data_IF_786720728939
#
_entry.id   IF_786720728939
#
_cell.length_a   1.000
_cell.length_b   1.000
_cell.length_c   1.000
_cell.angle_alpha   90.00
_cell.angle_beta   90.00
_cell.angle_gamma   90.00
#
_symmetry.space_group_name_H-M   'P 1'
#
loop_
_entity.id
_entity.type
_entity.pdbx_description
1 polymer ?
#
# COMPACT_ATOMS: atom_id res chain seq x y z
N UNK A 1 2.57 30.38 3.13
CA UNK A 1 2.02 29.30 2.14
C UNK A 1 0.51 28.77 2.48
N UNK A 2 0.55 27.77 1.39
CA UNK A 2 -1.18 27.43 1.35
C UNK A 2 -0.86 25.97 2.32
N UNK A 3 -2.02 26.01 2.98
CA UNK A 3 -1.68 24.78 3.97
C UNK A 3 -2.72 23.50 3.02
N UNK A 4 -1.99 22.12 3.31
CA UNK A 4 -2.92 20.97 2.38
C UNK A 4 -3.62 20.66 3.80
N UNK A 5 -4.61 19.95 3.59
CA UNK A 5 -5.22 19.48 4.18
C UNK A 5 -5.99 17.93 3.74
N UNK A 6 -5.19 16.91 4.19
CA UNK A 6 -6.22 15.34 3.85
C UNK A 6 -7.52 14.96 4.96
N UNK A 7 -8.06 14.31 4.68
CA UNK A 7 -9.37 13.69 5.60
C UNK A 7 -9.51 12.29 5.06
N UNK A 8 -9.40 11.22 6.01
CA UNK A 8 -9.71 9.91 5.71
C UNK A 8 -9.30 8.96 6.92
N UNK A 9 -9.34 7.81 6.43
CA UNK A 9 -9.16 6.56 7.20
C UNK A 9 -7.69 6.55 7.09
N UNK A 10 -6.92 6.25 8.89
CA UNK A 10 -5.96 5.10 8.86
C UNK A 10 -6.13 4.05 9.42
N UNK A 11 -5.96 2.71 8.82
CA UNK A 11 -5.67 1.49 9.10
C UNK A 11 -4.31 0.93 9.14
N UNK A 12 -4.43 -0.08 10.36
CA UNK A 12 -3.39 -0.86 10.70
C UNK A 12 -3.42 -2.02 9.47
N UNK A 13 -2.57 -2.21 8.83
CA UNK A 13 -2.16 -3.09 7.72
C UNK A 13 -1.26 -4.17 8.68
N UNK A 14 -1.83 -5.70 8.67
CA UNK A 14 -1.00 -6.57 8.58
C UNK A 14 -0.67 -7.52 7.69
N UNK A 15 0.90 -7.55 7.53
CA UNK A 15 1.43 -8.77 6.34
C UNK A 15 2.46 -9.50 6.71
N UNK A 16 2.13 -11.18 6.24
CA UNK A 16 3.25 -11.65 7.04
C UNK A 16 4.64 -11.51 6.27
N UNK A 17 5.81 -11.65 6.95
CA UNK A 17 6.79 -11.81 6.80
C UNK A 17 7.55 -11.88 4.85
N UNK A 18 8.31 -11.95 4.63
CA UNK A 18 8.58 -12.43 3.01
C UNK A 18 7.45 -12.49 2.51
N UNK A 19 7.38 -13.48 1.58
CA UNK A 19 6.03 -13.78 0.59
C UNK A 19 5.28 -14.90 1.70
N UNK A 20 5.09 -15.64 2.51
CA UNK A 20 4.26 -16.38 3.27
C UNK A 20 2.90 -16.07 3.14
N UNK A 21 2.49 -16.86 3.40
CA UNK A 21 1.02 -17.33 3.37
C UNK A 21 0.19 -17.12 4.98
N UNK A 22 -0.51 -16.19 5.00
CA UNK A 22 -0.96 -16.53 6.35
C UNK A 22 -1.39 -17.62 7.29
N UNK A 23 -1.40 -18.95 6.19
CA UNK A 23 -1.73 -20.36 7.02
C UNK A 23 -0.27 -20.91 7.21
N UNK A 24 0.70 -20.14 6.92
CA UNK A 24 2.25 -20.82 7.15
C UNK A 24 3.17 -19.98 7.43
N UNK A 25 2.61 -18.42 7.76
CA UNK A 25 3.16 -17.50 8.89
C UNK A 25 3.51 -17.41 10.17
N UNK A 26 4.49 -17.67 10.91
CA UNK A 26 4.44 -17.25 12.70
C UNK A 26 4.24 -15.70 12.77
N UNK A 27 4.68 -15.16 12.16
CA UNK A 27 5.22 -13.56 12.76
C UNK A 27 4.56 -13.08 11.04
N UNK A 28 3.56 -11.98 12.17
CA UNK A 28 3.33 -10.47 11.05
C UNK A 28 4.04 -9.03 11.50
N UNK A 29 3.92 -8.53 10.52
CA UNK A 29 4.77 -6.96 10.15
C UNK A 29 3.30 -6.32 10.21
N UNK A 30 3.22 -4.88 10.92
CA UNK A 30 2.32 -4.05 11.30
C UNK A 30 2.73 -2.36 10.59
N UNK A 31 2.09 -2.25 10.23
CA UNK A 31 2.61 -0.70 9.69
C UNK A 31 0.95 -0.21 9.51
N UNK A 32 0.93 1.67 9.29
CA UNK A 32 0.07 2.14 9.33
C UNK A 32 0.43 2.83 7.55
N UNK A 33 -1.46 2.28 7.17
CA UNK A 33 -1.45 3.19 6.11
C UNK A 33 -3.02 3.66 5.80
N UNK A 34 -3.33 4.44 4.64
CA UNK A 34 -4.21 5.08 4.47
C UNK A 34 -3.96 5.60 2.93
N UNK A 35 -5.20 5.88 1.86
CA UNK A 35 -4.59 6.42 0.84
C UNK A 35 -4.54 8.18 0.86
N UNK A 36 -5.12 8.63 1.85
CA UNK A 36 -5.19 10.00 2.02
C UNK A 36 -3.85 10.14 3.08
N UNK A 37 -3.56 9.38 3.80
CA UNK A 37 -2.56 9.27 4.54
C UNK A 37 -0.78 8.99 4.32
N UNK A 38 -0.58 8.26 2.79
CA UNK A 38 0.10 8.22 1.71
C UNK A 38 0.28 9.38 1.34
N UNK A 39 -0.79 10.38 0.65
CA UNK A 39 -0.56 11.52 0.20
C UNK A 39 -0.23 12.49 0.82
N UNK A 40 -0.82 12.74 2.16
CA UNK A 40 -0.04 14.14 3.44
C UNK A 40 1.23 13.33 3.75
N UNK A 41 1.52 11.95 4.32
CA UNK A 41 2.91 12.14 3.93
C UNK A 41 4.08 11.99 2.82
N UNK A 42 3.32 11.59 1.48
CA UNK A 42 3.86 12.36 0.75
C UNK A 42 4.93 14.17 0.53
N UNK A 43 3.24 14.47 0.85
CA UNK A 43 3.31 16.33 0.49
C UNK A 43 4.43 16.89 1.75
N UNK A 44 3.99 16.53 2.65
CA UNK A 44 5.30 16.47 3.79
C UNK A 44 6.54 16.39 3.65
N UNK A 45 6.84 15.01 3.36
CA UNK A 45 8.49 14.28 2.28
C UNK A 45 8.77 16.24 1.29
N UNK A 46 7.76 16.56 1.07
CA UNK A 46 8.30 17.22 -0.38
C UNK A 46 8.33 18.99 0.39
N UNK A 47 8.38 19.14 1.52
CA UNK A 47 8.71 20.35 2.14
C UNK A 47 6.94 21.06 2.79
N UNK A 48 5.93 20.48 2.37
CA UNK A 48 4.49 21.50 2.32
C UNK A 48 4.04 21.23 3.85
N UNK A 49 3.62 22.40 4.02
CA UNK A 49 2.71 22.37 5.11
C UNK A 49 1.52 21.75 4.77
N UNK A 50 1.12 20.21 5.69
CA UNK A 50 0.40 19.61 5.74
C UNK A 50 -0.30 18.60 6.76
N UNK A 51 -1.80 18.81 7.04
CA UNK A 51 -2.64 18.13 8.01
C UNK A 51 -3.11 17.13 8.01
N UNK A 52 -3.22 15.71 8.58
CA UNK A 52 -4.00 14.96 8.51
C UNK A 52 -4.84 15.09 9.78
N UNK A 53 -6.53 15.29 9.09
CA UNK A 53 -8.03 14.78 9.29
C UNK A 53 -8.49 13.82 10.16
N UNK A 54 -8.48 13.13 10.87
CA UNK A 54 -8.87 12.03 11.11
C UNK A 54 -9.45 11.58 12.50
N UNK A 55 -10.04 10.61 13.13
CA UNK A 55 -10.56 10.14 13.96
C UNK A 55 -9.90 9.15 14.51
N UNK A 56 -8.81 8.96 15.56
CA UNK A 56 -8.42 7.29 16.29
C UNK A 56 -8.27 7.21 17.28
N UNK A 57 -8.24 5.91 18.04
CA UNK A 57 -8.60 5.52 19.56
C UNK A 57 -7.54 6.24 20.26
N UNK A 58 -8.30 5.87 21.55
CA UNK A 58 -7.25 6.52 22.78
C UNK A 58 -6.40 5.45 23.30
N UNK A 59 -6.08 4.31 22.67
CA UNK A 59 -5.24 3.15 23.08
C UNK A 59 -3.84 3.19 22.00
N UNK A 60 -2.98 2.45 23.18
CA UNK A 60 -1.56 2.02 22.46
C UNK A 60 -1.54 2.39 21.37
N UNK A 61 -2.32 1.14 20.48
CA UNK A 61 -1.97 1.47 18.67
C UNK A 61 -2.49 2.75 17.56
N UNK A 62 -3.88 3.47 18.62
CA UNK A 62 -3.72 4.81 18.22
C UNK A 62 -2.85 5.69 18.34
N UNK A 63 -2.47 5.67 19.31
CA UNK A 63 -1.26 6.42 19.81
C UNK A 63 0.05 6.05 18.81
N UNK A 64 0.69 4.62 18.76
CA UNK A 64 1.60 4.16 17.45
C UNK A 64 1.04 4.82 15.84
N UNK A 65 -0.25 4.81 16.00
CA UNK A 65 -0.56 5.45 13.99
C UNK A 65 -0.15 7.08 14.14
N UNK A 66 -0.40 7.42 15.32
CA UNK A 66 -0.41 8.97 15.29
C UNK A 66 1.16 9.51 15.34
N UNK A 67 1.93 8.52 16.09
CA UNK A 67 3.51 9.11 16.10
C UNK A 67 4.03 8.80 14.86
N UNK A 68 3.47 7.37 14.40
CA UNK A 68 3.86 6.78 12.37
C UNK A 68 3.58 8.71 11.56
N UNK A 69 2.60 8.76 11.47
CA UNK A 69 2.57 10.16 11.02
C UNK A 69 3.31 11.62 11.12
N UNK A 70 3.50 11.61 12.71
CA UNK A 70 4.45 12.41 13.50
C UNK A 70 5.59 12.47 12.67
N UNK A 71 6.28 11.26 12.87
CA UNK A 71 7.44 10.67 12.36
C UNK A 71 7.96 11.13 11.12
N UNK A 72 6.95 11.24 10.04
CA UNK A 72 6.85 12.10 8.80
C UNK A 72 6.29 13.34 8.04
N UNK A 73 6.46 14.17 9.78
CA UNK A 73 6.39 15.48 9.01
C UNK A 73 5.13 15.96 9.67
N UNK A 74 4.03 14.98 9.26
CA UNK A 74 2.55 15.17 9.03
C UNK A 74 2.25 16.17 10.07
N UNK A 75 1.09 16.72 9.89
CA UNK A 75 0.56 17.84 11.16
C UNK A 75 -0.64 16.67 11.53
N UNK A 76 -0.46 16.76 13.01
CA UNK A 76 -1.64 15.98 13.90
C UNK A 76 -2.78 16.63 14.59
N UNK A 77 -2.44 18.04 14.93
CA UNK A 77 -3.08 18.35 15.83
C UNK A 77 -4.37 18.49 15.40
N UNK A 78 -5.49 18.58 14.37
CA UNK A 78 -6.57 18.10 14.05
C UNK A 78 -7.43 16.30 14.01
N UNK A 79 -6.33 15.53 14.97
CA UNK A 79 -6.60 13.98 14.96
C UNK A 79 -7.72 13.98 15.79
N UNK A 80 -8.85 13.35 15.97
CA UNK A 80 -9.70 14.04 17.05
C UNK A 80 -9.33 11.91 17.61
N UNK A 81 -9.15 12.49 19.39
CA UNK A 81 -9.43 10.79 19.76
C UNK A 81 -10.60 10.39 20.32
N UNK A 82 -10.56 9.36 19.88
CA UNK A 82 -12.16 8.55 19.85
C UNK A 82 -12.35 7.30 19.63
N UNK A 83 -13.47 6.57 19.70
CA UNK A 83 -13.51 5.21 19.13
C UNK A 83 -12.96 4.03 20.09
N UNK A 84 -13.06 2.63 19.80
CA UNK A 84 -12.83 1.39 20.66
C UNK A 84 -12.19 0.67 19.76
N UNK A 85 -11.70 1.25 18.79
CA UNK A 85 -11.09 0.30 17.55
C UNK A 85 -10.85 1.17 16.16
N UNK A 86 -9.51 0.27 15.63
CA UNK A 86 -9.18 0.77 14.89
C UNK A 86 -9.20 -0.18 13.05
N UNK A 87 -9.36 0.00 11.94
CA UNK A 87 -9.37 -0.39 11.15
C UNK A 87 -8.18 -1.28 10.95
N UNK A 88 -8.47 -2.86 10.22
CA UNK A 88 -7.28 -3.68 10.42
C UNK A 88 -7.51 -3.98 8.75
N UNK A 89 -6.57 -4.50 8.54
CA UNK A 89 -6.67 -5.13 6.66
C UNK A 89 -5.35 -5.92 6.95
N UNK A 90 -6.15 -7.22 6.16
CA UNK A 90 -4.78 -8.22 6.21
C UNK A 90 -3.99 -7.88 4.35
N UNK A 91 -2.87 -7.89 3.99
CA UNK A 91 -1.95 -7.70 3.16
C UNK A 91 -1.65 -8.92 2.94
N UNK A 92 -1.26 -10.17 2.01
CA UNK A 92 -0.46 -10.81 1.60
C UNK A 92 0.38 -10.66 0.57
N UNK A 93 1.32 -10.79 0.67
CA UNK A 93 2.30 -10.49 -0.53
C UNK A 93 3.18 -11.67 -1.24
N UNK A 94 1.95 -11.80 -2.57
CA UNK A 94 2.23 -12.48 -3.53
C UNK A 94 3.83 -12.62 -4.13
N UNK A 95 3.92 -13.81 -4.44
CA UNK A 95 5.24 -14.19 -4.98
C UNK A 95 5.22 -14.14 -6.14
N UNK A 96 5.71 -12.55 -6.99
CA UNK A 96 5.61 -12.74 -8.45
C UNK A 96 5.94 -14.27 -8.92
N UNK A 97 6.23 -15.45 -9.05
CA UNK A 97 7.05 -16.57 -9.81
C UNK A 97 7.11 -16.26 -11.15
N UNK A 98 8.52 -15.82 -11.80
CA UNK A 98 8.60 -14.95 -12.88
C UNK A 98 7.81 -14.90 -13.54
N UNK A 99 7.00 -14.11 -13.71
CA UNK A 99 6.17 -13.87 -14.90
C UNK A 99 6.97 -13.26 -16.13
N UNK A 100 7.31 -14.00 -17.59
CA UNK A 100 8.12 -12.88 -18.23
C UNK A 100 7.91 -11.61 -17.81
N UNK A 101 8.79 -10.29 -18.05
CA UNK A 101 8.37 -8.99 -17.89
C UNK A 101 7.87 -9.03 -19.39
N UNK A 102 6.52 -9.35 -19.97
CA UNK A 102 6.33 -8.72 -21.14
C UNK A 102 4.96 -7.67 -21.70
N UNK A 103 5.01 -6.69 -21.06
CA UNK A 103 4.47 -5.74 -21.24
C UNK A 103 4.34 -4.60 -20.59
N UNK A 104 6.06 -3.73 -21.71
CA UNK A 104 6.49 -2.58 -21.41
C UNK A 104 7.70 -2.33 -22.12
N UNK A 105 7.78 -2.75 -23.46
CA UNK A 105 8.19 -1.89 -24.86
C UNK A 105 7.42 -2.82 -26.12
N UNK A 106 7.17 -0.91 -26.78
CA UNK A 106 6.78 -1.18 -28.08
C UNK A 106 6.57 -1.39 -28.86
N UNK A 107 7.20 -3.11 -29.17
CA UNK A 107 7.72 -3.47 -30.65
C UNK A 107 6.40 -3.93 -30.80
N UNK A 108 5.68 -3.75 -31.86
CA UNK A 108 4.84 -5.01 -32.60
C UNK A 108 6.42 -5.57 -33.28
N UNK A 109 5.86 -6.98 -32.67
CA UNK A 109 6.45 -7.68 -33.56
C UNK A 109 5.83 -8.58 -34.78
N UNK A 110 6.26 -8.59 -35.90
CA UNK A 110 6.00 -8.97 -37.61
C UNK A 110 4.85 -10.32 -37.28
N UNK A 111 4.03 -10.21 -37.75
CA UNK A 111 3.04 -11.58 -38.39
C UNK A 111 4.01 -12.35 -39.09
N UNK A 112 3.88 -13.19 -38.56
CA UNK A 112 4.65 -14.62 -39.36
C UNK A 112 3.57 -15.20 -39.32
N UNK A 113 4.03 -15.48 -40.35
CA UNK A 113 3.00 -16.48 -41.68
C UNK A 113 2.44 -17.81 -41.15
N UNK A 114 1.65 -18.87 -41.54
CA UNK A 114 0.67 -20.13 -41.27
C UNK A 114 2.17 -21.04 -41.81
N UNK A 115 2.03 -22.11 -40.81
CA UNK A 115 3.03 -23.08 -41.53
C UNK A 115 2.43 -24.37 -42.45
N UNK A 116 3.19 -24.82 -43.32
CA UNK A 116 3.06 -25.33 -43.89
C UNK A 116 1.99 -26.99 -43.18
N UNK A 117 1.42 -27.90 -44.46
CA UNK A 117 0.92 -28.97 -43.33
C UNK A 117 1.77 -29.88 -43.82
N UNK A 118 2.38 -30.80 -42.72
CA UNK A 118 3.00 -31.72 -42.83
C UNK A 118 1.62 -33.05 -43.42
N UNK A 119 2.13 -33.46 -44.63
CA UNK A 119 1.55 -34.52 -44.80
C UNK A 119 2.21 -36.23 -44.36
N UNK A 120 1.24 -37.16 -43.94
CA UNK A 120 1.75 -38.34 -43.58
C UNK A 120 1.06 -39.43 -43.84
N UNK A 121 1.21 -39.97 -44.71
CA UNK A 121 -0.11 -41.20 -45.52
C UNK A 121 0.29 -41.80 -46.51
N UNK A 122 1.37 -42.51 -47.31
CA UNK A 122 1.51 -43.37 -47.71
C UNK A 122 2.88 -44.14 -47.82
#
# INVERSE_FOLDING_TARGET
MAKIITFGELMLRLQPYNYERFVQCDHVEFTFGGGEANVAVSLANYGMDVAYVTKLPAHAIGQAAVNSLRRYGVDTSMIVRGGDRIGIYYNGKARLSAVPFAFMTGRILPFRSPLPPTSTGM
#
